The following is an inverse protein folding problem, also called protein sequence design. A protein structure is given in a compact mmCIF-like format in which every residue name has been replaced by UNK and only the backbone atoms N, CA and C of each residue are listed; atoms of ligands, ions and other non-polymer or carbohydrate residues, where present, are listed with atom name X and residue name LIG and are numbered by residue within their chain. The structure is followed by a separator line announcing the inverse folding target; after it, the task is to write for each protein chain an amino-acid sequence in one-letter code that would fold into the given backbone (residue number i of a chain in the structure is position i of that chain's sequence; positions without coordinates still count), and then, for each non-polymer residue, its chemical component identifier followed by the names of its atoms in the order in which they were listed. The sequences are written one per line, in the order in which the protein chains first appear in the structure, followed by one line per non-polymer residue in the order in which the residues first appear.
data_IF_425877344743
#
_entry.id   IF_425877344743
#
_cell.length_a   1.000
_cell.length_b   1.000
_cell.length_c   1.000
_cell.angle_alpha   90.00
_cell.angle_beta   90.00
_cell.angle_gamma   90.00
#
_symmetry.space_group_name_H-M   'P 1'
#
loop_
_entity.id
_entity.type
_entity.pdbx_description
1 polymer ?
#
# COMPACT_ATOMS: atom_id res chain seq x y z
N UNK A 1 -4.08 24.92 -10.47
CA UNK A 1 -5.29 25.22 -10.73
C UNK A 1 -5.86 23.51 -11.24
N UNK A 2 -6.90 23.47 -10.76
CA UNK A 2 -7.27 21.78 -10.66
C UNK A 2 -7.61 20.61 -10.24
N UNK A 3 -6.91 21.23 -9.47
CA UNK A 3 -6.68 19.95 -8.05
C UNK A 3 -7.80 19.73 -7.09
N UNK A 4 -8.78 21.06 -7.26
CA UNK A 4 -9.60 20.92 -6.39
C UNK A 4 -9.50 20.84 -4.90
N UNK A 5 -8.59 21.20 -4.32
CA UNK A 5 -7.88 21.54 -3.39
C UNK A 5 -8.18 22.92 -2.45
N UNK A 6 -8.78 24.08 -3.22
CA UNK A 6 -9.20 25.18 -3.12
C UNK A 6 -10.59 25.23 -2.66
N UNK A 7 -10.95 26.40 -1.80
CA UNK A 7 -12.22 26.48 -1.63
C UNK A 7 -13.44 26.56 -3.05
N UNK A 8 -14.32 25.60 -2.95
CA UNK A 8 -15.39 25.97 -3.94
C UNK A 8 -15.78 26.90 -4.61
N UNK A 9 -15.61 27.26 -5.95
CA UNK A 9 -15.75 28.57 -7.09
C UNK A 9 -14.64 29.27 -7.15
N UNK A 10 -13.59 28.92 -6.22
CA UNK A 10 -12.30 30.14 -6.05
C UNK A 10 -11.23 29.72 -7.75
N UNK A 11 -11.19 28.39 -7.79
CA UNK A 11 -10.70 27.81 -9.29
C UNK A 11 -10.97 28.55 -10.39
N UNK A 12 -12.34 28.25 -10.47
CA UNK A 12 -13.32 28.91 -11.63
C UNK A 12 -12.84 30.01 -11.73
N UNK A 13 -13.55 30.82 -10.74
CA UNK A 13 -13.19 32.69 -11.43
C UNK A 13 -11.97 32.97 -11.78
N UNK A 14 -10.91 32.45 -11.22
CA UNK A 14 -9.51 32.98 -11.64
C UNK A 14 -9.26 32.17 -12.97
N UNK A 15 -9.53 31.36 -13.63
CA UNK A 15 -9.16 30.28 -15.32
C UNK A 15 -9.65 31.54 -15.75
N UNK A 16 -8.13 31.78 -16.47
CA UNK A 16 -7.77 32.25 -17.73
C UNK A 16 -7.06 33.75 -17.33
N UNK A 17 -7.18 34.32 -16.45
CA UNK A 17 -6.06 35.21 -15.83
C UNK A 17 -5.00 34.97 -16.13
N UNK A 18 -4.08 36.15 -16.81
CA UNK A 18 -2.50 36.44 -17.01
C UNK A 18 -1.81 37.00 -16.04
N UNK A 19 -0.54 36.26 -16.24
CA UNK A 19 -0.04 37.32 -15.18
C UNK A 19 0.29 38.79 -15.26
N UNK A 20 0.49 39.15 -13.73
CA UNK A 20 0.08 40.25 -13.38
C UNK A 20 -0.95 40.86 -13.57
N UNK A 21 -2.08 40.33 -13.61
CA UNK A 21 -3.48 40.56 -13.64
C UNK A 21 -3.85 40.39 -12.50
N UNK A 22 -4.96 41.59 -12.00
CA UNK A 22 -5.54 41.40 -10.99
C UNK A 22 -6.94 41.21 -10.63
N UNK A 23 -7.68 40.80 -9.94
CA UNK A 23 -8.97 40.21 -9.95
C UNK A 23 -9.79 40.35 -8.51
N UNK A 24 -10.55 41.00 -8.60
CA UNK A 24 -11.55 40.56 -7.28
C UNK A 24 -12.42 39.39 -7.37
N UNK A 25 -12.65 38.34 -6.15
CA UNK A 25 -14.03 37.17 -6.75
C UNK A 25 -14.40 37.28 -5.16
N UNK A 26 -15.62 37.12 -5.65
CA UNK A 26 -16.84 36.36 -4.25
C UNK A 26 -16.69 35.04 -4.44
N UNK A 27 -16.16 34.45 -2.78
CA UNK A 27 -16.42 32.94 -2.25
C UNK A 27 -16.89 32.34 -1.32
N UNK A 28 -17.61 31.84 -1.13
CA UNK A 28 -18.62 30.96 -0.19
C UNK A 28 -17.51 30.35 0.43
N UNK A 29 -17.34 30.09 1.88
CA UNK A 29 -16.74 28.81 2.34
C UNK A 29 -17.75 27.67 2.95
N UNK A 30 -17.68 26.55 2.57
CA UNK A 30 -18.54 25.66 2.84
C UNK A 30 -18.94 25.57 4.68
N UNK A 31 -19.73 24.90 4.65
CA UNK A 31 -20.11 24.55 6.34
C UNK A 31 -19.51 23.87 6.73
N UNK A 32 -18.71 23.29 6.52
CA UNK A 32 -17.59 21.96 7.44
C UNK A 32 -16.40 22.51 7.23
N UNK A 33 -16.50 24.13 6.75
CA UNK A 33 -15.04 24.23 7.01
C UNK A 33 -14.42 24.32 7.93
N UNK A 34 -12.70 23.99 8.34
CA UNK A 34 -12.26 24.10 9.40
C UNK A 34 -12.46 25.00 10.88
N UNK A 35 -12.21 26.49 10.21
CA UNK A 35 -12.70 27.53 10.75
C UNK A 35 -13.66 27.93 10.67
N UNK A 36 -14.22 27.90 11.94
CA UNK A 36 -15.84 27.91 12.56
C UNK A 36 -16.25 29.43 12.38
N UNK A 37 -15.34 30.41 12.42
CA UNK A 37 -15.39 31.70 12.01
C UNK A 37 -15.78 32.08 10.27
N UNK A 38 -15.22 31.28 10.08
CA UNK A 38 -15.46 31.58 8.06
C UNK A 38 -16.83 30.47 7.64
N UNK A 39 -17.40 29.32 8.62
CA UNK A 39 -18.21 28.62 7.91
C UNK A 39 -19.47 29.22 7.11
N UNK A 40 -20.00 29.00 6.02
CA UNK A 40 -20.74 29.75 4.97
C UNK A 40 -20.65 31.11 4.84
N UNK A 41 -19.54 31.85 5.21
CA UNK A 41 -19.19 33.35 5.35
C UNK A 41 -18.83 33.49 3.97
N UNK A 42 -19.58 34.45 2.77
CA UNK A 42 -19.19 34.90 1.79
C UNK A 42 -17.99 36.31 1.98
N UNK A 43 -16.68 35.90 1.37
CA UNK A 43 -15.27 36.37 1.26
C UNK A 43 -15.17 36.94 -0.11
N UNK A 44 -14.60 38.22 0.18
CA UNK A 44 -14.42 38.96 -1.34
C UNK A 44 -12.54 38.45 -1.13
N UNK A 45 -12.10 37.93 -2.25
CA UNK A 45 -10.53 37.86 -2.40
C UNK A 45 -10.14 38.59 -3.47
N UNK A 46 -8.89 39.45 -2.95
CA UNK A 46 -7.99 40.58 -4.35
C UNK A 46 -6.82 39.32 -4.80
N UNK A 47 -7.12 38.80 -6.10
CA UNK A 47 -6.16 38.20 -6.21
C UNK A 47 -5.31 38.85 -6.81
N UNK A 48 -3.95 39.06 -6.82
CA UNK A 48 -2.68 39.12 -8.25
C UNK A 48 -2.20 37.91 -8.74
N UNK A 49 -2.34 38.05 -9.69
CA UNK A 49 -1.62 36.67 -10.29
C UNK A 49 -0.49 37.36 -10.61
N UNK A 50 0.58 36.07 -9.98
CA UNK A 50 2.30 36.45 -9.84
C UNK A 50 2.67 36.14 -11.37
N UNK A 51 2.42 34.78 -11.62
CA UNK A 51 3.11 33.30 -13.08
C UNK A 51 1.90 32.71 -12.88
N UNK A 52 1.98 32.63 -14.52
CA UNK A 52 1.22 31.04 -14.75
C UNK A 52 2.01 30.61 -15.44
N UNK A 53 2.11 29.37 -14.89
CA UNK A 53 2.98 28.45 -15.73
C UNK A 53 1.68 26.83 -16.17
N UNK A 54 1.96 26.57 -17.50
CA UNK A 54 1.93 25.59 -17.87
C UNK A 54 3.09 24.29 -17.91
N UNK A 55 2.11 22.92 -17.36
CA UNK A 55 3.01 21.59 -17.50
C UNK A 55 3.18 21.39 -19.44
N UNK A 56 4.33 21.40 -19.63
CA UNK A 56 4.88 20.57 -20.79
C UNK A 56 5.35 19.58 -20.69
N UNK A 57 4.75 18.70 -21.11
CA UNK A 57 5.03 16.84 -20.70
C UNK A 57 6.50 17.13 -21.97
N UNK A 58 7.70 16.35 -21.31
CA UNK A 58 9.04 16.24 -22.20
C UNK A 58 8.21 15.25 -23.01
N UNK A 59 9.32 15.57 -24.43
CA UNK A 59 9.56 14.33 -25.61
C UNK A 59 9.60 12.91 -25.18
N UNK A 60 9.19 12.00 -25.66
CA UNK A 60 9.88 10.61 -25.16
C UNK A 60 10.79 10.09 -26.40
N UNK A 61 12.06 10.55 -25.39
CA UNK A 61 12.87 9.99 -26.40
C UNK A 61 13.99 10.07 -25.64
N UNK A 62 15.46 9.63 -26.22
CA UNK A 62 16.61 8.84 -25.69
C UNK A 62 16.71 9.97 -24.22
N UNK A 63 16.91 10.93 -24.56
CA UNK A 63 17.47 11.77 -23.34
C UNK A 63 16.45 11.40 -21.69
N UNK A 64 15.23 11.68 -22.44
CA UNK A 64 13.97 11.51 -21.22
C UNK A 64 13.88 9.96 -20.56
N UNK A 65 14.29 9.45 -21.57
CA UNK A 65 14.31 7.50 -20.67
C UNK A 65 15.28 7.74 -19.98
N UNK A 66 16.84 8.33 -20.44
CA UNK A 66 17.67 8.01 -19.23
C UNK A 66 17.57 9.12 -18.04
N UNK A 67 17.08 10.24 -18.27
CA UNK A 67 16.68 10.63 -16.80
C UNK A 67 15.76 10.02 -16.03
N UNK A 68 14.92 9.21 -16.65
CA UNK A 68 13.93 8.34 -15.63
C UNK A 68 14.78 6.73 -15.02
N UNK A 69 16.34 7.11 -15.33
CA UNK A 69 16.70 5.81 -15.64
C UNK A 69 15.93 4.64 -16.01
N UNK A 70 15.69 4.21 -17.61
CA UNK A 70 15.13 3.58 -17.76
C UNK A 70 16.31 3.44 -19.34
N UNK A 71 16.72 1.54 -19.58
CA UNK A 71 17.83 1.79 -20.89
C UNK A 71 16.67 1.05 -21.50
N UNK A 72 15.95 2.04 -22.35
CA UNK A 72 15.44 2.18 -23.71
C UNK A 72 15.72 3.09 -24.47
N UNK A 73 15.40 2.61 -26.02
CA UNK A 73 15.80 3.39 -26.57
C UNK A 73 14.69 4.31 -27.97
N UNK A 74 13.70 3.50 -27.68
CA UNK A 74 12.61 4.19 -28.64
C UNK A 74 11.23 4.08 -27.96
N UNK A 75 10.48 4.75 -27.89
CA UNK A 75 8.74 4.76 -27.79
C UNK A 75 8.16 3.48 -27.29
N UNK A 76 8.23 2.94 -28.11
CA UNK A 76 7.74 1.66 -28.30
C UNK A 76 8.20 0.65 -27.33
N UNK A 77 9.60 0.80 -27.47
CA UNK A 77 10.45 -0.46 -25.97
C UNK A 77 10.01 0.31 -25.08
N UNK A 78 9.64 1.93 -24.67
CA UNK A 78 9.05 2.09 -23.60
C UNK A 78 8.51 2.19 -23.30
N UNK A 79 6.80 2.14 -23.83
CA UNK A 79 5.54 1.82 -23.84
C UNK A 79 5.33 0.11 -23.55
N UNK A 80 6.34 -1.25 -23.86
CA UNK A 80 5.98 -1.99 -23.65
C UNK A 80 6.97 -2.57 -22.23
N UNK A 81 7.45 -1.88 -22.07
CA UNK A 81 8.79 -2.02 -20.65
C UNK A 81 7.60 -1.36 -19.44
N UNK A 82 6.98 -0.55 -19.62
CA UNK A 82 6.07 0.31 -18.53
C UNK A 82 4.70 -1.06 -18.41
N UNK A 83 4.39 -1.33 -20.12
CA UNK A 83 3.13 -2.38 -19.91
C UNK A 83 3.30 -3.66 -18.97
N UNK A 84 4.64 -3.97 -19.05
CA UNK A 84 5.61 -5.60 -18.21
C UNK A 84 5.05 -5.13 -17.18
N UNK A 85 5.81 -4.14 -16.51
CA UNK A 85 5.92 -3.55 -15.32
C UNK A 85 4.52 -3.22 -14.53
N UNK A 86 3.14 -3.23 -15.21
CA UNK A 86 2.06 -2.78 -14.87
C UNK A 86 1.52 -4.02 -14.65
N UNK A 87 1.58 -4.94 -15.50
CA UNK A 87 1.03 -6.07 -15.21
C UNK A 87 1.61 -7.01 -14.44
N UNK A 88 3.16 -6.97 -14.09
CA UNK A 88 3.94 -7.31 -12.88
C UNK A 88 3.30 -6.63 -11.30
N UNK A 89 2.87 -5.83 -11.24
CA UNK A 89 2.51 -5.23 -10.60
C UNK A 89 1.19 -5.24 -9.94
N UNK A 90 -0.18 -5.27 -11.38
CA UNK A 90 -1.26 -5.59 -10.91
C UNK A 90 -1.07 -7.17 -10.58
N UNK A 91 -0.50 -8.30 -11.71
CA UNK A 91 -0.36 -9.98 -10.46
C UNK A 91 -0.21 -9.72 -9.44
N UNK A 92 0.85 -9.10 -8.59
CA UNK A 92 1.28 -8.79 -7.60
C UNK A 92 0.34 -8.76 -6.49
N UNK A 93 -0.12 -7.69 -6.63
CA UNK A 93 -1.51 -6.87 -6.07
C UNK A 93 -2.47 -7.57 -6.10
N UNK A 94 -3.40 -8.32 -7.25
CA UNK A 94 -4.03 -9.15 -7.35
C UNK A 94 -3.74 -10.54 -6.44
N UNK A 95 -2.51 -10.93 -6.60
CA UNK A 95 -2.34 -12.23 -5.21
C UNK A 95 -2.30 -12.06 -3.96
N UNK A 96 -1.57 -10.98 -3.49
CA UNK A 96 -1.63 -9.97 -1.98
C UNK A 96 -3.26 -9.81 -1.51
N UNK A 97 -3.81 -9.45 -2.45
CA UNK A 97 -5.43 -9.44 -2.06
C UNK A 97 -6.18 -10.66 -2.09
N UNK A 98 -6.33 -11.44 -3.13
CA UNK A 98 -6.56 -12.83 -2.72
C UNK A 98 -6.33 -13.48 -1.94
N UNK A 99 -4.95 -13.72 -1.35
CA UNK A 99 -4.54 -14.08 -0.29
C UNK A 99 -4.82 -13.28 1.30
N UNK A 100 -5.45 -12.01 1.70
CA UNK A 100 -5.72 -11.89 2.28
C UNK A 100 -7.90 -11.85 2.49
N UNK A 101 -8.57 -11.75 1.10
CA UNK A 101 -9.84 -12.27 1.48
C UNK A 101 -9.81 -13.67 1.38
N UNK A 102 -9.04 -14.76 1.08
CA UNK A 102 -9.16 -16.00 2.12
C UNK A 102 -8.91 -15.89 3.17
N UNK A 103 -7.57 -15.89 3.54
CA UNK A 103 -7.54 -15.29 5.41
C UNK A 103 -8.69 -14.65 6.18
N UNK A 104 -9.19 -13.50 5.16
CA UNK A 104 -10.49 -12.82 6.64
C UNK A 104 -11.61 -14.10 6.33
N UNK A 105 -11.94 -14.18 5.39
CA UNK A 105 -12.83 -15.22 5.43
C UNK A 105 -12.57 -16.27 6.34
N UNK A 106 -11.03 -16.95 6.20
CA UNK A 106 -10.97 -18.60 7.24
C UNK A 106 -11.16 -17.70 8.50
N UNK A 107 -10.89 -16.60 8.95
CA UNK A 107 -10.74 -16.44 10.36
C UNK A 107 -11.88 -16.17 10.83
N UNK A 108 -12.59 -15.28 9.74
CA UNK A 108 -14.10 -15.23 10.22
C UNK A 108 -15.01 -16.31 10.32
N UNK A 109 -14.82 -17.12 9.54
CA UNK A 109 -15.31 -18.56 9.91
C UNK A 109 -14.85 -19.65 11.19
N UNK A 110 -13.83 -19.32 11.33
CA UNK A 110 -13.57 -19.97 12.53
C UNK A 110 -12.96 -19.65 13.59
N UNK A 111 -14.47 -19.30 14.62
CA UNK A 111 -14.07 -18.15 15.36
C UNK A 111 -13.49 -19.05 16.77
N UNK A 112 -12.32 -19.04 17.28
CA UNK A 112 -11.98 -19.52 18.53
C UNK A 112 -11.66 -18.71 19.92
N UNK A 113 -11.43 -18.58 20.67
CA UNK A 113 -10.86 -18.38 21.72
C UNK A 113 -9.41 -18.11 22.01
N UNK A 114 -8.84 -16.76 22.17
CA UNK A 114 -7.15 -16.61 22.04
C UNK A 114 -6.93 -16.04 23.56
N UNK A 115 -6.07 -16.88 24.32
CA UNK A 115 -5.60 -16.31 25.83
C UNK A 115 -5.30 -14.86 25.64
N UNK A 116 -6.03 -13.80 26.77
CA UNK A 116 -5.71 -12.37 26.91
C UNK A 116 -4.34 -12.17 26.60
N UNK A 117 -3.49 -12.89 27.11
CA UNK A 117 -1.77 -12.73 27.34
C UNK A 117 -1.14 -12.40 25.91
N UNK A 118 -1.65 -13.28 24.84
CA UNK A 118 -1.31 -13.07 23.40
C UNK A 118 -1.82 -12.13 22.87
N UNK A 119 -3.16 -11.92 22.60
CA UNK A 119 -3.54 -10.81 22.18
C UNK A 119 -3.25 -9.29 23.09
N UNK A 120 -2.90 -9.59 24.13
CA UNK A 120 -1.75 -8.20 24.80
C UNK A 120 -0.50 -7.77 24.71
N UNK A 121 -0.02 -9.18 24.05
CA UNK A 121 1.64 -9.03 23.96
C UNK A 121 1.07 -8.81 21.88
N UNK A 122 0.76 -9.01 21.20
CA UNK A 122 0.59 -8.45 19.57
C UNK A 122 0.08 -7.05 19.98
N UNK A 123 -0.65 -6.62 20.63
CA UNK A 123 -1.06 -5.54 20.37
C UNK A 123 -0.03 -4.64 21.13
N UNK A 124 0.68 -5.32 21.64
CA UNK A 124 2.04 -4.25 21.67
C UNK A 124 3.11 -4.23 20.93
N UNK A 125 3.05 -4.89 20.45
CA UNK A 125 4.51 -5.18 19.00
C UNK A 125 3.23 -4.55 17.45
N UNK A 126 2.15 -4.33 17.65
CA UNK A 126 1.23 -3.65 16.47
C UNK A 126 1.82 -2.34 17.00
N UNK A 127 0.96 -1.69 18.37
CA UNK A 127 1.80 -0.52 18.76
C UNK A 127 2.95 -0.34 18.65
N UNK A 128 3.76 -0.39 18.84
CA UNK A 128 5.29 -0.75 18.82
C UNK A 128 5.85 -0.21 17.39
N UNK A 129 5.17 -1.08 16.39
CA UNK A 129 5.31 -0.94 15.02
C UNK A 129 5.19 0.11 14.46
N UNK A 130 3.81 0.40 14.62
CA UNK A 130 3.06 1.97 14.21
C UNK A 130 3.64 3.05 14.53
N UNK A 131 4.33 3.16 16.02
CA UNK A 131 4.94 4.24 16.35
C UNK A 131 6.13 4.26 16.03
N UNK A 132 6.77 3.33 15.41
CA UNK A 132 8.06 3.27 14.76
C UNK A 132 8.51 3.68 13.40
N UNK A 133 7.26 3.40 12.75
CA UNK A 133 6.76 3.50 11.52
C UNK A 133 7.00 4.55 11.44
N UNK A 134 6.08 5.69 12.30
CA UNK A 134 5.44 7.05 12.50
C UNK A 134 6.57 8.30 12.86
N UNK A 135 7.97 7.50 13.34
CA UNK A 135 9.01 8.17 13.85
C UNK A 135 8.77 8.62 15.01
N UNK A 136 8.10 7.79 16.31
CA UNK A 136 7.61 8.32 17.42
C UNK A 136 8.49 7.70 18.46
N UNK A 137 9.01 8.01 19.56
CA UNK A 137 9.89 7.55 20.42
C UNK A 137 8.97 6.94 21.50
N UNK A 138 8.40 5.45 21.54
CA UNK A 138 7.50 5.08 22.48
C UNK A 138 7.71 5.33 23.90
N UNK A 139 8.88 4.75 24.41
CA UNK A 139 9.64 5.63 25.61
C UNK A 139 9.15 7.13 26.23
N UNK A 140 8.52 7.65 25.09
CA UNK A 140 8.42 8.81 25.77
C UNK A 140 6.67 9.34 25.23
N UNK A 141 5.98 8.50 24.66
CA UNK A 141 4.75 8.65 25.06
C UNK A 141 3.94 8.35 25.93
N UNK A 142 2.93 9.07 26.22
CA UNK A 142 2.35 8.97 26.99
C UNK A 142 1.24 7.69 27.06
N UNK A 143 0.83 7.46 28.13
CA UNK A 143 -0.02 6.15 27.59
C UNK A 143 -1.65 6.46 27.12
N UNK A 144 -1.95 7.41 26.86
CA UNK A 144 -3.54 7.92 26.74
C UNK A 144 -3.18 9.11 24.83
N UNK A 145 -2.08 8.95 24.44
CA UNK A 145 -2.05 9.60 23.39
C UNK A 145 -1.79 8.20 22.47
N UNK A 146 -0.98 7.22 22.80
CA UNK A 146 -0.95 6.25 21.92
C UNK A 146 -2.01 4.31 23.11
N UNK A 147 -3.07 4.44 23.03
CA UNK A 147 -4.26 3.61 23.60
C UNK A 147 -3.42 2.49 23.06
N UNK A 148 -2.85 1.11 24.24
CA UNK A 148 -2.70 0.35 23.25
C UNK A 148 -4.30 -0.90 23.16
N UNK A 149 -5.59 -0.34 23.49
CA UNK A 149 -7.12 -0.64 23.33
C UNK A 149 -7.04 -0.39 21.58
N UNK A 150 -6.36 0.10 21.29
CA UNK A 150 -6.94 0.72 19.44
C UNK A 150 -6.29 -0.46 18.76
N UNK A 151 -5.22 -1.12 19.25
CA UNK A 151 -4.95 -2.11 18.85
C UNK A 151 -4.85 -3.76 19.30
N UNK A 152 -6.04 -4.28 20.25
CA UNK A 152 -6.16 -5.03 20.82
C UNK A 152 -7.58 -6.03 19.10
N UNK A 153 -7.87 -5.24 18.62
CA UNK A 153 -8.96 -5.66 17.42
C UNK A 153 -8.04 -6.81 16.71
N UNK A 154 -7.06 -6.17 16.06
CA UNK A 154 -6.41 -6.15 15.31
C UNK A 154 -5.35 -7.43 15.46
N UNK A 155 -5.23 -7.22 16.56
CA UNK A 155 -4.53 -8.55 17.28
C UNK A 155 -4.98 -9.48 17.64
N UNK A 156 -6.25 -9.50 18.34
CA UNK A 156 -7.19 -10.30 17.94
C UNK A 156 -6.62 -11.45 16.82
N UNK A 157 -8.09 -10.89 15.78
CA UNK A 157 -7.51 -11.05 14.63
C UNK A 157 -6.23 -11.76 14.09
N UNK A 158 -5.02 -11.17 14.05
CA UNK A 158 -3.82 -11.67 13.99
C UNK A 158 -3.56 -12.97 14.37
N UNK A 159 -2.97 -12.72 16.04
CA UNK A 159 -3.23 -14.35 16.47
C UNK A 159 -4.07 -14.99 16.65
N UNK A 160 -5.03 -15.37 15.95
CA UNK A 160 -6.50 -16.22 15.56
C UNK A 160 -5.98 -16.73 14.59
N UNK A 161 -5.55 -15.93 13.66
CA UNK A 161 -5.34 -16.29 12.05
C UNK A 161 -3.94 -17.06 12.32
N UNK A 162 -2.79 -16.40 13.00
CA UNK A 162 -1.89 -17.19 13.10
C UNK A 162 -1.76 -18.77 13.63
N UNK A 163 -2.68 -18.65 14.90
CA UNK A 163 -2.97 -19.85 15.39
C UNK A 163 -3.74 -21.14 14.57
N UNK A 164 -4.67 -20.50 13.62
CA UNK A 164 -5.60 -21.75 13.16
C UNK A 164 -4.36 -21.59 11.61
N UNK A 165 -3.66 -20.94 11.21
CA UNK A 165 -2.72 -21.31 9.99
C UNK A 165 -1.86 -22.65 10.94
N UNK A 166 -1.19 -22.47 11.63
CA UNK A 166 -0.35 -23.27 12.27
C UNK A 166 -1.23 -24.50 12.65
N UNK A 167 -2.02 -24.67 12.77
CA UNK A 167 -2.77 -25.96 12.67
C UNK A 167 -3.52 -26.36 11.62
N UNK A 168 -3.65 -25.48 10.73
CA UNK A 168 -4.08 -26.39 9.45
C UNK A 168 -2.82 -26.82 8.56
N UNK A 169 -1.16 -26.17 8.53
CA UNK A 169 -0.01 -26.85 8.43
C UNK A 169 -0.16 -27.95 9.18
N UNK A 170 0.02 -28.21 10.64
CA UNK A 170 0.20 -29.77 11.31
C UNK A 170 -0.61 -30.54 10.65
N UNK A 171 -2.46 -30.26 10.43
CA UNK A 171 -2.83 -31.36 9.64
C UNK A 171 -2.90 -31.99 9.04
N UNK A 172 -2.54 -31.43 7.89
CA UNK A 172 -2.72 -31.34 6.41
C UNK A 172 -0.70 -31.52 6.24
N UNK A 173 -0.17 -31.87 7.15
CA UNK A 173 1.41 -31.44 6.49
C UNK A 173 1.97 -30.67 5.45
N UNK A 174 1.43 -29.50 5.47
CA UNK A 174 1.94 -28.42 4.90
C UNK A 174 3.36 -27.91 4.77
N UNK A 175 4.12 -28.56 3.72
CA UNK A 175 5.31 -28.08 3.68
C UNK A 175 5.94 -27.48 2.45
N UNK A 176 7.41 -26.49 3.14
CA UNK A 176 7.75 -25.90 1.67
C UNK A 176 9.13 -26.70 1.41
N UNK A 177 9.09 -27.25 0.43
CA UNK A 177 10.34 -27.66 -0.45
C UNK A 177 11.22 -26.89 -1.25
N UNK A 178 12.32 -27.62 -1.27
CA UNK A 178 13.40 -26.85 -1.50
C UNK A 178 13.56 -26.15 -2.62
N UNK A 179 12.62 -27.00 -3.97
CA UNK A 179 12.67 -26.32 -5.24
C UNK A 179 11.44 -24.98 -5.20
N UNK A 180 10.95 -24.96 -4.30
CA UNK A 180 10.11 -24.23 -4.34
C UNK A 180 10.52 -22.78 -3.49
N UNK A 181 11.20 -23.05 -2.70
CA UNK A 181 11.67 -22.31 -1.92
C UNK A 181 12.87 -21.18 -2.54
N UNK A 182 13.57 -22.00 -3.24
CA UNK A 182 14.63 -22.00 -3.80
C UNK A 182 14.19 -21.11 -5.21
N UNK A 183 13.43 -20.91 -6.19
CA UNK A 183 12.50 -20.29 -6.78
C UNK A 183 11.69 -18.82 -6.57
N UNK A 184 11.35 -18.66 -5.02
CA UNK A 184 11.23 -17.68 -4.85
C UNK A 184 11.88 -17.12 -4.22
N UNK A 185 13.33 -17.22 -4.07
CA UNK A 185 14.70 -16.25 -4.09
C UNK A 185 14.52 -16.32 -5.38
N UNK A 186 14.65 -16.66 -6.65
CA UNK A 186 15.33 -16.57 -7.83
C UNK A 186 14.67 -15.48 -8.08
N UNK A 187 13.12 -15.81 -8.20
CA UNK A 187 12.00 -14.37 -8.49
C UNK A 187 12.03 -13.58 -8.04
N UNK A 188 12.43 -13.26 -6.87
CA UNK A 188 12.44 -12.23 -6.01
C UNK A 188 13.75 -11.11 -6.40
N UNK A 189 15.22 -12.19 -6.69
CA UNK A 189 16.58 -11.31 -7.13
C UNK A 189 16.28 -10.65 -8.30
N UNK A 190 15.31 -11.49 -8.76
CA UNK A 190 15.51 -10.24 -9.92
C UNK A 190 15.16 -9.12 -10.20
N UNK A 191 14.57 -8.53 -9.05
CA UNK A 191 14.21 -7.29 -8.76
C UNK A 191 15.06 -6.48 -8.10
N UNK A 192 16.86 -7.22 -7.91
CA UNK A 192 17.59 -6.49 -7.22
C UNK A 192 18.83 -6.39 -8.69
N UNK A 193 19.31 -4.73 -7.95
CA UNK A 193 20.65 -4.48 -9.26
C UNK A 193 21.48 -5.96 -9.15
N UNK A 194 21.83 -6.79 -8.70
CA UNK A 194 23.03 -7.73 -8.69
C UNK A 194 22.19 -9.24 -7.56
N UNK A 195 21.49 -9.77 -8.92
CA UNK A 195 20.55 -10.80 -8.45
C UNK A 195 21.86 -12.15 -7.35
N UNK A 196 23.14 -12.06 -7.79
CA UNK A 196 23.93 -13.60 -7.50
C UNK A 196 24.04 -12.78 -6.19
N UNK A 197 24.53 -11.89 -5.71
CA UNK A 197 24.66 -11.24 -4.26
C UNK A 197 23.48 -11.67 -3.55
N UNK A 198 22.33 -11.06 -4.00
CA UNK A 198 21.12 -11.19 -3.39
C UNK A 198 21.26 -12.48 -2.70
N UNK A 199 21.32 -13.64 -3.65
CA UNK A 199 21.03 -15.05 -3.69
C UNK A 199 21.79 -15.48 -2.15
N UNK A 200 23.10 -15.19 -2.77
CA UNK A 200 24.00 -15.66 -1.64
C UNK A 200 23.74 -14.75 0.00
N UNK A 201 23.08 -13.16 -0.01
CA UNK A 201 22.72 -12.77 1.62
C UNK A 201 21.89 -13.45 1.64
N UNK A 202 20.55 -14.07 0.90
CA UNK A 202 19.66 -14.63 1.74
C UNK A 202 20.10 -15.85 2.62
N UNK A 203 20.73 -16.47 1.58
CA UNK A 203 21.23 -18.73 1.58
C UNK A 203 22.61 -18.03 3.29
N UNK A 204 23.82 -16.81 3.06
CA UNK A 204 24.45 -16.99 4.19
C UNK A 204 23.46 -16.06 5.17
N UNK A 205 22.19 -16.00 5.24
CA UNK A 205 21.31 -14.98 6.92
C UNK A 205 20.46 -16.59 6.87
N UNK A 206 20.42 -16.87 7.86
CA UNK A 206 19.07 -18.14 8.53
C UNK A 206 17.80 -17.22 8.44
N UNK A 207 17.84 -16.11 9.73
CA UNK A 207 16.94 -15.16 9.80
C UNK A 207 16.38 -14.84 8.43
N UNK A 208 17.24 -14.58 7.42
CA UNK A 208 16.09 -14.37 6.26
C UNK A 208 15.66 -15.43 5.63
N UNK A 209 16.68 -16.21 5.50
CA UNK A 209 16.08 -17.51 5.08
C UNK A 209 14.14 -18.22 5.60
N UNK A 210 14.58 -18.15 6.52
CA UNK A 210 13.36 -18.42 7.76
C UNK A 210 12.16 -17.35 7.11
N UNK A 211 12.37 -16.56 6.85
CA UNK A 211 11.47 -14.82 6.60
C UNK A 211 10.74 -15.35 5.00
N UNK A 212 11.95 -15.88 4.16
CA UNK A 212 11.15 -15.97 3.05
C UNK A 212 10.65 -17.38 3.22
N UNK A 213 10.82 -18.50 3.40
CA UNK A 213 10.01 -19.85 3.92
C UNK A 213 8.49 -19.54 4.69
N UNK A 214 9.19 -18.98 5.68
CA UNK A 214 7.43 -18.32 6.20
C UNK A 214 6.50 -17.92 4.98
N UNK A 215 7.05 -16.71 4.55
CA UNK A 215 5.99 -16.46 3.17
C UNK A 215 5.66 -17.57 2.28
N UNK A 216 6.43 -18.30 1.64
CA UNK A 216 5.94 -19.33 0.94
C UNK A 216 5.21 -20.66 1.94
N UNK A 217 5.22 -20.43 2.50
CA UNK A 217 4.32 -21.42 3.41
C UNK A 217 3.15 -20.66 3.65
N UNK A 218 2.78 -19.41 3.84
CA UNK A 218 1.72 -18.47 4.21
C UNK A 218 1.40 -19.05 2.71
N UNK A 219 1.65 -18.93 1.63
CA UNK A 219 1.49 -18.95 0.39
C UNK A 219 0.67 -19.81 0.07
N UNK A 220 1.25 -20.85 0.25
CA UNK A 220 0.85 -22.61 0.01
C UNK A 220 -0.50 -22.55 1.30
N UNK A 221 -0.79 -21.97 1.98
CA UNK A 221 -1.78 -22.24 3.41
C UNK A 221 -2.79 -21.47 1.95
N UNK A 222 -3.10 -20.58 2.07
CA UNK A 222 -3.57 -19.18 1.16
C UNK A 222 -4.09 -20.36 -0.66
N UNK A 223 -3.41 -20.89 -1.40
CA UNK A 223 -3.40 -22.07 -2.10
C UNK A 223 -4.52 -23.44 -1.49
N UNK A 224 -3.67 -23.98 -0.87
CA UNK A 224 -4.95 -25.17 0.03
C UNK A 224 -6.23 -24.07 0.46
N UNK A 225 -6.33 -23.66 1.21
CA UNK A 225 -7.40 -22.90 1.65
C UNK A 225 -8.34 -22.57 0.54
N UNK A 226 -7.79 -22.35 -0.53
CA UNK A 226 -8.39 -21.29 -2.32
C UNK A 226 -8.92 -23.06 -2.87
N UNK A 227 -8.23 -23.85 -3.04
CA UNK A 227 -8.57 -24.93 -3.83
C UNK A 227 -9.54 -25.88 -2.91
N UNK A 228 -9.74 -25.65 -1.22
CA UNK A 228 -10.85 -26.16 -0.54
C UNK A 228 -12.23 -25.38 -0.78
N UNK A 229 -12.17 -23.95 -1.10
CA UNK A 229 -13.14 -23.28 -0.92
C UNK A 229 -13.65 -22.78 -2.55
N UNK A 230 -15.14 -22.65 -2.21
CA UNK A 230 -15.83 -22.06 -2.91
C UNK A 230 -15.53 -20.82 -3.66
N UNK A 231 -14.76 -20.62 -4.68
CA UNK A 231 -14.31 -19.47 -5.29
C UNK A 231 -15.49 -19.10 -6.07
N UNK A 232 -15.46 -17.39 -6.10
CA UNK A 232 -16.98 -16.61 -6.91
C UNK A 232 -15.75 -15.75 -7.57
N UNK A 233 -15.62 -15.37 -8.74
CA UNK A 233 -14.53 -14.65 -9.39
C UNK A 233 -15.66 -13.27 -9.97
N UNK A 234 -14.65 -12.58 -8.96
CA UNK A 234 -15.27 -10.66 -9.66
C UNK A 234 -13.58 -9.99 -10.90
N UNK A 235 -14.41 -9.40 -11.37
CA UNK A 235 -13.92 -8.84 -12.47
C UNK A 235 -13.96 -7.32 -12.01
N UNK A 236 -12.59 -6.76 -11.86
CA UNK A 236 -12.54 -5.53 -11.51
C UNK A 236 -11.55 -4.66 -12.73
N UNK A 237 -11.77 -3.37 -12.22
CA UNK A 237 -11.07 -2.42 -13.28
C UNK A 237 -9.47 -2.28 -12.90
N UNK A 238 -8.84 -1.65 -13.51
CA UNK A 238 -6.91 -1.68 -12.93
C UNK A 238 -7.18 -0.63 -11.60
N UNK A 239 -8.29 0.55 -12.30
CA UNK A 239 -8.26 1.55 -10.82
C UNK A 239 -9.31 0.97 -9.78
N UNK A 240 -9.54 -0.16 -9.96
CA UNK A 240 -10.23 -0.66 -8.36
C UNK A 240 -9.15 -1.35 -7.75
N UNK A 241 -8.89 -1.97 -8.62
CA UNK A 241 -7.37 -2.91 -7.76
C UNK A 241 -6.62 -2.35 -7.59
N UNK A 242 -5.93 -1.44 -7.74
CA UNK A 242 -4.31 0.07 -7.55
C UNK A 242 -5.51 0.52 -6.24
N UNK A 243 -6.61 0.93 -6.22
CA UNK A 243 -7.22 1.76 -5.50
C UNK A 243 -7.21 0.91 -4.06
N UNK A 244 -7.98 -0.70 -3.62
CA UNK A 244 -7.89 -1.53 -2.76
C UNK A 244 -6.96 -1.36 -1.93
N UNK A 245 -5.29 -1.04 -2.08
CA UNK A 245 -4.14 -1.23 -1.38
C UNK A 245 -4.22 -0.31 -0.08
#
# INVERSE_FOLDING_TARGET
LGSKTMIPGFEEQIIGMKASESKEIEVTFPDDYQAENLKGQKVMFKIKMKEVSEVKLPNLDEEFFKSINMDVKTKAEFEKKIEEQLQTDLKTNLKTKTKQRIFDAFESSNQIDIPQSMIISEANNLRNNTAQQMGLDIGKLEEDQFPIDNFKENALKRVRLGVLINKLIEENNISVDNDTLKKEIEDKSKSFKDPEQYVNWIYGNEEQLKNIESLVLEDKVAEYLEEKSKVEEETLSFEEVVSMG
#
